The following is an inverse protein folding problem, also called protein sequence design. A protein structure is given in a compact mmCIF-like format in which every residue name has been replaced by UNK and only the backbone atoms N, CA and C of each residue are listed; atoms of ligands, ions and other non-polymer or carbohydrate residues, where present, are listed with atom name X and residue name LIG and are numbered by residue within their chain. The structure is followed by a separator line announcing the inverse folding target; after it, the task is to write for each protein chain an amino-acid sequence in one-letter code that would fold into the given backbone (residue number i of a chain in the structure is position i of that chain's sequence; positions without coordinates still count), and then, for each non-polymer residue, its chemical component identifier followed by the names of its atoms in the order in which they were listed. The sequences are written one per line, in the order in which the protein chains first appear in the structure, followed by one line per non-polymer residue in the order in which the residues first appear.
data_IF_464480091980
#
_entry.id   IF_464480091980
#
_cell.length_a   1.000
_cell.length_b   1.000
_cell.length_c   1.000
_cell.angle_alpha   90.00
_cell.angle_beta   90.00
_cell.angle_gamma   90.00
#
_symmetry.space_group_name_H-M   'P 1'
#
loop_
_entity.id
_entity.type
_entity.pdbx_description
1 polymer ?
#
# COMPACT_ATOMS: atom_id res chain seq x y z
N UNK A 1 8.20 -24.04 4.38
CA UNK A 1 8.38 -23.36 5.45
C UNK A 1 7.03 -22.76 5.55
N UNK A 2 6.00 -23.72 6.55
CA UNK A 2 5.05 -22.86 6.66
C UNK A 2 4.79 -21.31 7.46
N UNK A 3 4.27 -20.16 6.34
CA UNK A 3 4.14 -18.75 7.05
C UNK A 3 2.70 -18.85 7.45
N UNK A 4 2.18 -19.42 8.35
CA UNK A 4 0.94 -19.52 8.52
C UNK A 4 1.00 -18.56 9.83
N UNK A 5 1.43 -17.00 9.77
CA UNK A 5 1.74 -15.76 10.72
C UNK A 5 0.40 -15.23 10.96
N UNK A 6 0.16 -16.42 12.55
CA UNK A 6 -0.88 -15.30 13.30
C UNK A 6 -0.85 -13.72 13.68
N UNK A 7 -1.62 -12.97 12.54
CA UNK A 7 -1.70 -11.95 12.96
C UNK A 7 -1.82 -11.43 14.56
N UNK A 8 -0.68 -10.79 15.01
CA UNK A 8 -0.18 -10.72 16.26
C UNK A 8 -0.83 -8.82 16.70
N UNK A 9 -0.39 -8.86 18.14
CA UNK A 9 -1.18 -7.30 18.46
C UNK A 9 0.23 -6.21 17.62
N UNK A 10 0.84 -6.86 17.99
CA UNK A 10 2.22 -5.85 17.11
C UNK A 10 2.10 -5.23 15.69
N UNK A 11 1.68 -6.27 14.40
CA UNK A 11 1.62 -6.13 13.26
C UNK A 11 -0.16 -5.47 12.71
N UNK A 12 -1.20 -6.22 13.63
CA UNK A 12 -2.23 -5.36 13.73
C UNK A 12 -1.83 -3.55 14.18
N UNK A 13 -0.91 -2.70 15.22
CA UNK A 13 -0.80 -1.98 15.49
C UNK A 13 0.09 -1.23 14.35
N UNK A 14 0.74 -2.18 13.80
CA UNK A 14 1.84 -1.72 12.40
C UNK A 14 0.43 -1.41 11.24
N UNK A 15 -0.35 -1.50 10.91
CA UNK A 15 -1.43 -1.71 9.99
C UNK A 15 -2.05 -1.15 10.26
N UNK A 16 -2.30 -0.46 11.05
CA UNK A 16 -3.40 1.45 11.57
C UNK A 16 -2.40 2.16 11.24
N UNK A 17 -1.07 2.34 11.39
CA UNK A 17 -0.41 3.37 11.39
C UNK A 17 0.35 3.19 10.16
N UNK A 18 0.67 2.35 9.30
CA UNK A 18 0.36 2.24 7.91
C UNK A 18 -0.93 2.82 7.16
N UNK A 19 -2.26 2.40 7.78
CA UNK A 19 -2.92 2.84 6.84
C UNK A 19 -4.07 4.25 7.37
N UNK A 20 -3.04 4.83 8.54
CA UNK A 20 -2.99 6.28 8.86
C UNK A 20 -2.08 7.35 7.80
N UNK A 21 -0.64 6.76 7.39
CA UNK A 21 0.22 6.89 6.99
C UNK A 21 -0.23 7.03 5.45
N UNK A 22 -1.23 6.33 4.77
CA UNK A 22 -1.31 6.21 3.40
C UNK A 22 -2.02 6.84 3.44
N UNK A 23 -3.83 7.43 4.01
CA UNK A 23 -4.47 8.16 3.89
C UNK A 23 -4.19 9.86 4.01
N UNK A 24 -2.95 10.02 4.14
CA UNK A 24 -2.37 11.38 3.99
C UNK A 24 -1.82 11.41 2.98
N UNK A 25 -1.87 11.91 1.60
CA UNK A 25 -0.89 12.19 0.42
C UNK A 25 0.34 13.52 0.86
N UNK A 26 0.59 13.72 1.80
CA UNK A 26 1.72 14.74 2.19
C UNK A 26 2.55 13.59 2.65
N UNK A 27 2.54 12.47 2.88
CA UNK A 27 4.02 11.38 3.33
C UNK A 27 4.17 10.81 2.58
N UNK A 28 3.30 10.94 0.74
CA UNK A 28 4.11 10.32 -0.53
C UNK A 28 5.50 10.85 -1.24
N UNK A 29 5.95 9.88 -1.66
CA UNK A 29 7.34 9.99 -2.29
C UNK A 29 7.26 9.45 -3.33
N UNK A 30 6.92 9.77 -4.51
CA UNK A 30 6.54 9.26 -5.85
C UNK A 30 8.24 9.08 -6.57
N UNK A 31 8.72 7.98 -7.13
CA UNK A 31 9.58 7.66 -7.99
C UNK A 31 9.29 8.42 -9.19
N UNK A 32 10.57 9.10 -9.56
CA UNK A 32 10.53 9.96 -11.10
C UNK A 32 9.79 8.81 -12.31
N UNK A 33 9.59 7.52 -12.28
CA UNK A 33 8.96 6.83 -13.19
C UNK A 33 7.12 6.98 -12.89
N UNK A 34 6.94 7.37 -11.57
CA UNK A 34 5.85 7.84 -11.87
C UNK A 34 5.55 9.38 -11.91
N UNK A 35 6.28 10.27 -11.65
CA UNK A 35 6.14 11.64 -11.63
C UNK A 35 6.54 11.97 -13.38
N UNK A 36 6.64 10.77 -14.47
CA UNK A 36 6.69 11.31 -15.52
C UNK A 36 5.33 10.57 -16.59
N UNK A 37 4.55 10.53 -15.64
CA UNK A 37 3.67 9.88 -16.11
C UNK A 37 2.48 11.03 -16.22
N UNK A 38 1.42 11.61 -17.14
CA UNK A 38 0.66 12.34 -17.12
C UNK A 38 -0.12 12.61 -15.76
N UNK A 39 -0.95 13.71 -15.74
CA UNK A 39 -1.30 14.30 -14.08
C UNK A 39 -2.16 13.37 -13.93
N UNK A 40 -3.51 13.08 -15.24
CA UNK A 40 -4.25 12.26 -14.94
C UNK A 40 -3.73 10.93 -14.42
N UNK A 41 -3.18 10.39 -14.65
CA UNK A 41 -2.75 8.91 -14.24
C UNK A 41 -1.70 8.86 -12.77
N UNK A 42 -0.90 10.07 -12.70
CA UNK A 42 -0.48 10.15 -11.55
C UNK A 42 -1.74 10.37 -10.10
N UNK A 43 -2.65 11.14 -10.42
CA UNK A 43 -3.59 11.23 -9.76
C UNK A 43 -4.00 10.32 -9.17
N UNK A 44 -4.58 8.78 -10.79
CA UNK A 44 -4.79 8.23 -10.23
C UNK A 44 -4.39 7.05 -9.52
N UNK A 45 -3.24 7.05 -9.60
CA UNK A 45 -2.73 6.30 -8.88
C UNK A 45 -2.73 6.62 -7.48
N UNK A 46 -2.22 7.95 -7.29
CA UNK A 46 -2.45 8.41 -5.70
C UNK A 46 -3.84 7.93 -4.96
N UNK A 47 -4.65 8.27 -5.87
CA UNK A 47 -6.19 8.01 -5.48
C UNK A 47 -6.47 6.27 -4.94
N UNK A 48 -5.87 5.64 -5.79
CA UNK A 48 -5.51 3.96 -5.75
C UNK A 48 -5.02 3.35 -4.71
N UNK A 49 -3.25 4.51 -4.40
CA UNK A 49 -3.05 3.65 -3.19
C UNK A 49 -3.57 4.34 -1.92
N UNK A 50 -4.46 5.10 -2.01
CA UNK A 50 -5.43 5.76 -1.12
C UNK A 50 -6.10 5.06 -0.21
N UNK A 51 -6.66 4.38 -1.26
CA UNK A 51 -7.98 3.47 -1.22
C UNK A 51 -7.67 2.12 -1.48
N UNK A 52 -6.66 1.69 -1.11
CA UNK A 52 -6.31 0.45 -1.22
C UNK A 52 -6.60 -0.97 -0.21
N UNK A 53 -7.01 -2.16 -0.59
CA UNK A 53 -7.53 -2.73 0.51
C UNK A 53 -7.59 -4.26 -0.10
N UNK A 54 -6.83 -4.46 -0.76
CA UNK A 54 -6.02 -5.84 -1.58
C UNK A 54 -5.36 -6.35 -0.90
N UNK A 55 -5.25 -6.45 0.65
CA UNK A 55 -4.34 -7.01 1.43
C UNK A 55 -4.27 -9.14 0.97
N UNK A 56 -3.46 -9.59 0.23
CA UNK A 56 -3.22 -10.73 0.48
C UNK A 56 -1.89 -11.33 0.98
N UNK A 57 -2.03 -12.61 1.19
CA UNK A 57 -1.00 -13.15 1.59
C UNK A 57 0.12 -13.00 1.04
N UNK A 58 0.10 -13.35 -0.35
CA UNK A 58 0.88 -12.79 -1.22
C UNK A 58 1.80 -11.59 -1.68
N UNK A 59 0.83 -10.45 -1.12
CA UNK A 59 1.49 -8.94 -0.70
C UNK A 59 1.63 -8.32 0.43
N UNK A 60 1.31 -8.83 1.39
CA UNK A 60 1.05 -8.70 2.93
C UNK A 60 1.21 -9.83 3.59
N UNK A 61 2.20 -11.12 3.73
CA UNK A 61 2.15 -12.18 4.55
C UNK A 61 2.26 -11.58 6.00
N UNK A 62 2.71 -10.84 6.35
CA UNK A 62 2.80 -10.49 8.10
C UNK A 62 1.26 -9.68 8.53
N UNK A 63 0.70 -8.96 7.51
CA UNK A 63 -0.49 -8.06 7.54
C UNK A 63 -0.33 -6.67 8.53
N UNK A 64 0.74 -6.47 7.92
CA UNK A 64 1.40 -4.87 8.87
C UNK A 64 1.06 -3.73 7.33
N UNK A 65 0.08 -4.34 6.28
CA UNK A 65 -0.17 -3.31 4.96
C UNK A 65 1.15 -2.22 4.90
N UNK A 66 2.31 -2.52 4.91
CA UNK A 66 3.52 -1.99 4.60
C UNK A 66 4.02 -2.06 3.35
N UNK A 67 3.37 -2.80 2.64
CA UNK A 67 3.69 -3.38 1.18
C UNK A 67 2.22 -3.63 0.75
N UNK A 68 2.21 -3.17 -0.87
CA UNK A 68 0.81 -3.18 -1.53
C UNK A 68 1.18 -3.52 -2.95
N UNK A 69 0.46 -4.10 -3.81
CA UNK A 69 0.83 -4.42 -5.21
C UNK A 69 -0.92 -4.13 -5.99
N UNK A 70 -0.70 -3.75 -6.93
CA UNK A 70 -1.68 -3.43 -8.17
C UNK A 70 -1.52 -3.34 -9.33
N UNK A 71 -2.47 -3.50 -10.17
CA UNK A 71 -1.91 -2.91 -11.88
C UNK A 71 -3.23 -1.99 -12.05
N UNK A 72 -2.57 -1.04 -12.97
CA UNK A 72 -3.19 -0.06 -13.28
C UNK A 72 -2.59 -0.05 -15.33
N UNK A 73 -3.77 0.13 -15.67
CA UNK A 73 -3.34 0.59 -17.13
C UNK A 73 -2.52 -0.64 -17.86
N UNK A 74 -2.70 -1.79 -17.58
CA UNK A 74 -2.37 -3.42 -18.44
C UNK A 74 -1.32 -3.30 -18.27
#
# INVERSE_FOLDING_TARGET
MDTTTLQNETSAKIARLNDAARLNASNYVASRGIMSLDEHTISEVFVTVQNFKTFTEDNDPYGEHDFGTFTMNG
#
